data_IF_300935914877
#
_entry.id   IF_300935914877
#
_cell.length_a   1.000
_cell.length_b   1.000
_cell.length_c   1.000
_cell.angle_alpha   90.00
_cell.angle_beta   90.00
_cell.angle_gamma   90.00
#
_symmetry.space_group_name_H-M   'P 1'
#
loop_
_entity.id
_entity.type
_entity.pdbx_description
1 polymer ?
#
# COMPACT_ATOMS: atom_id res chain seq x y z
N UNK A 1 6.56 -30.81 -5.38
CA UNK A 1 6.33 -29.59 -6.01
C UNK A 1 6.28 -28.22 -5.93
N UNK A 2 6.67 -27.51 -6.96
CA UNK A 2 7.73 -26.24 -7.23
C UNK A 2 6.79 -25.25 -6.13
N UNK A 3 8.08 -25.31 -4.88
CA UNK A 3 7.71 -23.45 -4.24
C UNK A 3 7.55 -22.51 -4.64
N UNK A 4 6.69 -21.99 -5.65
CA UNK A 4 6.58 -20.97 -6.71
C UNK A 4 6.17 -19.77 -5.07
N UNK A 5 7.42 -19.37 -4.39
CA UNK A 5 7.87 -18.43 -3.52
C UNK A 5 8.07 -17.13 -4.64
N UNK A 6 7.66 -16.93 -6.07
CA UNK A 6 8.58 -16.09 -6.31
C UNK A 6 8.16 -14.81 -5.67
N UNK A 7 8.88 -13.99 -6.09
CA UNK A 7 8.68 -12.56 -5.20
C UNK A 7 7.31 -11.91 -5.78
N UNK A 8 6.07 -11.95 -4.97
CA UNK A 8 4.97 -11.63 -4.78
C UNK A 8 4.46 -10.71 -3.43
N UNK A 9 3.78 -9.54 -3.96
CA UNK A 9 2.83 -8.57 -2.76
C UNK A 9 4.35 -7.16 -3.01
N UNK A 10 3.94 -6.18 -2.16
CA UNK A 10 4.24 -4.83 -2.48
C UNK A 10 5.51 -4.72 -2.19
N UNK A 11 6.46 -5.31 -0.88
CA UNK A 11 7.70 -5.54 -0.78
C UNK A 11 8.82 -6.37 -2.08
N UNK A 12 8.53 -6.78 -3.19
CA UNK A 12 8.95 -7.48 -4.03
C UNK A 12 8.51 -6.90 -5.04
N UNK A 13 8.28 -5.70 -4.98
CA UNK A 13 7.76 -5.12 -6.47
C UNK A 13 9.02 -4.18 -6.69
N UNK A 14 9.48 -4.07 -7.75
CA UNK A 14 10.44 -2.35 -8.27
C UNK A 14 10.12 -1.26 -7.86
N UNK A 15 11.16 -0.59 -6.99
CA UNK A 15 11.29 0.50 -6.47
C UNK A 15 10.40 1.76 -6.93
N UNK A 16 9.93 2.11 -8.21
CA UNK A 16 9.17 2.57 -9.08
C UNK A 16 7.53 2.27 -8.44
N UNK A 17 7.28 1.16 -8.86
CA UNK A 17 6.11 0.75 -8.89
C UNK A 17 5.78 0.70 -7.36
N UNK A 18 6.31 0.58 -6.67
CA UNK A 18 5.97 0.94 -4.75
C UNK A 18 5.61 2.32 -4.47
N UNK A 19 6.67 3.05 -4.95
CA UNK A 19 6.27 4.28 -4.58
C UNK A 19 5.43 5.18 -5.27
N UNK A 20 4.63 4.43 -6.94
CA UNK A 20 3.54 5.33 -7.45
C UNK A 20 2.39 4.46 -6.46
N UNK A 21 2.52 3.09 -6.09
CA UNK A 21 0.95 2.65 -5.18
C UNK A 21 0.79 3.26 -3.57
N UNK A 22 2.27 3.69 -3.47
CA UNK A 22 2.61 4.14 -1.65
C UNK A 22 1.80 5.64 -1.83
N UNK A 23 2.22 6.74 -3.12
CA UNK A 23 1.97 7.50 -3.54
C UNK A 23 0.41 7.61 -3.61
N UNK A 24 -0.43 6.59 -4.50
CA UNK A 24 -2.06 6.97 -4.73
C UNK A 24 -2.72 6.61 -3.09
N UNK A 25 -2.20 5.26 -2.38
CA UNK A 25 -2.44 5.05 -0.84
C UNK A 25 -2.35 6.00 -0.01
N UNK A 26 -1.38 7.13 0.18
CA UNK A 26 -1.18 7.74 1.21
C UNK A 26 -2.85 9.41 1.01
N UNK A 27 -2.44 9.48 -0.44
CA UNK A 27 -3.26 10.34 -0.78
C UNK A 27 -4.91 9.87 -0.69
N UNK A 28 -5.45 8.63 -0.70
CA UNK A 28 -6.68 8.13 0.01
C UNK A 28 -6.78 8.29 1.31
N UNK A 29 -5.96 8.17 1.96
CA UNK A 29 -5.94 8.00 3.27
C UNK A 29 -6.13 9.33 4.16
N UNK A 30 -5.40 10.48 3.43
CA UNK A 30 -5.86 12.16 3.78
C UNK A 30 -7.36 12.65 3.63
N UNK A 31 -8.38 11.48 2.84
CA UNK A 31 -9.70 12.03 2.99
C UNK A 31 -10.64 11.06 3.29
N UNK A 32 -9.81 9.97 4.54
CA UNK A 32 -10.96 9.40 5.11
C UNK A 32 -10.65 9.30 6.81
N UNK A 33 -9.52 9.64 6.95
CA UNK A 33 -9.33 9.96 8.78
C UNK A 33 -10.76 10.29 9.30
N UNK A 34 -11.37 9.61 9.85
CA UNK A 34 -12.74 10.19 10.44
C UNK A 34 -12.55 11.02 11.75
N UNK A 35 -12.65 12.32 11.67
CA UNK A 35 -12.51 12.89 13.01
C UNK A 35 -13.18 12.18 14.50
N UNK A 36 -11.52 12.05 15.19
CA UNK A 36 -12.23 12.03 16.20
C UNK A 36 -13.15 13.05 17.04
N UNK A 37 -14.40 12.68 17.13
CA UNK A 37 -15.22 13.51 17.64
C UNK A 37 -16.60 12.69 18.15
N UNK A 38 -16.31 11.56 19.35
CA UNK A 38 -17.80 11.59 20.32
C UNK A 38 -17.47 12.75 21.41
N UNK A 39 -18.74 13.30 21.90
CA UNK A 39 -18.51 14.01 22.91
C UNK A 39 -18.99 13.54 24.02
#
# INVERSE_FOLDING_TARGET
MANNTGKRGFAAMDKAKQKEIASKGGKASHGGGRPSQNS
#
